data_IF_834588881381
#
_entry.id   IF_834588881381
#
_cell.length_a   1.000
_cell.length_b   1.000
_cell.length_c   1.000
_cell.angle_alpha   90.00
_cell.angle_beta   90.00
_cell.angle_gamma   90.00
#
_symmetry.space_group_name_H-M   'P 1'
#
loop_
_entity.id
_entity.type
_entity.pdbx_description
1 polymer ?
#
# COMPACT_ATOMS: atom_id res chain seq x y z
N UNK A 1 0.10 -1.61 -16.40
CA UNK A 1 0.27 -0.30 -16.01
C UNK A 1 -1.18 0.09 -16.00
N UNK A 2 -2.31 0.14 -17.19
CA UNK A 2 -3.83 0.77 -16.65
C UNK A 2 -4.41 0.46 -15.47
N UNK A 3 -4.34 -1.16 -14.90
CA UNK A 3 -4.84 -1.40 -13.98
C UNK A 3 -4.57 -0.84 -12.82
N UNK A 4 -3.31 -0.65 -12.50
CA UNK A 4 -2.67 -0.26 -11.22
C UNK A 4 -3.13 1.57 -11.45
N UNK A 5 -2.94 2.36 -12.11
CA UNK A 5 -3.72 3.55 -12.38
C UNK A 5 -5.49 3.89 -11.98
N UNK A 6 -6.35 3.02 -12.49
CA UNK A 6 -7.13 2.49 -11.90
C UNK A 6 -8.11 2.28 -10.51
N UNK A 7 -6.73 1.65 -9.95
CA UNK A 7 -7.31 0.86 -8.65
C UNK A 7 -6.17 2.45 -7.68
N UNK A 8 -5.61 3.31 -8.34
CA UNK A 8 -5.50 4.38 -7.80
C UNK A 8 -6.39 5.09 -7.42
N UNK A 9 -6.86 6.07 -8.74
CA UNK A 9 -8.02 6.50 -8.71
C UNK A 9 -9.42 5.76 -8.02
N UNK A 10 -9.61 4.41 -8.07
CA UNK A 10 -10.85 4.17 -7.63
C UNK A 10 -10.54 4.36 -5.74
N UNK A 11 -9.30 4.09 -5.34
CA UNK A 11 -8.73 4.15 -3.63
C UNK A 11 -8.84 5.49 -3.53
N UNK A 12 -9.44 7.04 -4.04
CA UNK A 12 -9.30 7.76 -3.52
C UNK A 12 -10.96 8.05 -2.75
N UNK A 13 -11.93 6.92 -3.41
CA UNK A 13 -12.73 7.37 -2.40
C UNK A 13 -13.02 6.46 -1.73
N UNK A 14 -13.83 6.83 -0.41
CA UNK A 14 -13.97 6.19 1.20
C UNK A 14 -14.31 4.75 0.97
N UNK A 15 -15.55 4.46 0.27
CA UNK A 15 -16.22 3.29 0.00
C UNK A 15 -15.57 2.14 -0.51
N UNK A 16 -14.84 2.79 -2.26
CA UNK A 16 -14.38 1.80 -2.75
C UNK A 16 -12.43 1.07 -1.80
N UNK A 17 -12.12 2.29 -1.20
CA UNK A 17 -10.96 1.54 -0.23
C UNK A 17 -11.31 0.07 -0.15
N UNK A 18 -12.13 -0.03 1.10
CA UNK A 18 -12.59 -1.47 1.52
C UNK A 18 -12.64 -2.56 0.40
N UNK A 19 -13.72 -1.90 -0.34
CA UNK A 19 -14.13 -2.92 -1.71
C UNK A 19 -13.24 -3.45 -2.45
N UNK A 20 -12.10 -2.56 -3.10
CA UNK A 20 -10.87 -3.16 -3.59
C UNK A 20 -10.24 -3.85 -2.72
N UNK A 21 -10.01 -3.84 -1.21
CA UNK A 21 -9.30 -4.95 -0.61
C UNK A 21 -10.06 -5.91 -0.57
N UNK A 22 -11.68 -6.03 -0.27
CA UNK A 22 -12.28 -7.43 -0.44
C UNK A 22 -12.58 -8.38 -1.65
N UNK A 23 -12.09 -7.56 -2.70
CA UNK A 23 -12.08 -7.98 -4.46
C UNK A 23 -10.57 -8.85 -4.37
N UNK A 24 -10.04 -8.51 -3.55
CA UNK A 24 -8.42 -9.36 -3.79
C UNK A 24 -7.43 -8.23 -4.64
N UNK A 25 -7.49 -6.76 -4.33
CA UNK A 25 -6.94 -6.01 -5.23
C UNK A 25 -5.51 -5.92 -4.38
N UNK A 26 -5.26 -6.47 -2.74
CA UNK A 26 -3.62 -6.50 -2.37
C UNK A 26 -2.81 -7.43 -2.55
N UNK A 27 -3.07 -8.46 -3.30
CA UNK A 27 -1.71 -9.57 -3.93
C UNK A 27 -1.11 -8.66 -4.77
N UNK A 28 -1.80 -8.47 -6.14
CA UNK A 28 -1.00 -7.60 -6.97
C UNK A 28 -0.32 -6.36 -6.67
N UNK A 29 -1.19 -5.56 -6.12
CA UNK A 29 -0.27 -4.33 -5.56
C UNK A 29 0.63 -4.59 -4.20
N UNK A 30 0.68 -5.54 -4.02
CA UNK A 30 2.18 -6.20 -2.60
C UNK A 30 2.94 -6.75 -3.78
N UNK A 31 2.70 -7.33 -4.41
CA UNK A 31 3.83 -7.75 -6.10
C UNK A 31 4.52 -6.74 -6.67
N UNK A 32 3.98 -5.58 -7.01
CA UNK A 32 4.29 -4.49 -7.53
C UNK A 32 5.41 -3.65 -6.44
N UNK A 33 5.20 -3.67 -5.55
CA UNK A 33 5.95 -2.98 -4.63
C UNK A 33 7.24 -3.64 -4.27
N UNK A 34 7.38 -4.70 -4.70
CA UNK A 34 8.87 -5.42 -5.19
C UNK A 34 9.08 -5.32 -6.72
N UNK A 35 8.45 -4.81 -7.46
CA UNK A 35 9.08 -4.62 -8.99
C UNK A 35 10.29 -3.64 -9.09
N UNK A 36 10.42 -3.81 -11.04
CA UNK A 36 11.88 -2.81 -11.34
C UNK A 36 11.15 -1.68 -12.05
N UNK A 37 9.95 -1.43 -12.23
CA UNK A 37 9.57 -0.44 -12.95
C UNK A 37 9.18 0.32 -12.12
N UNK A 38 9.83 2.05 -11.99
CA UNK A 38 9.62 2.93 -11.20
C UNK A 38 8.26 3.97 -10.99
N UNK A 39 7.85 3.60 -12.26
CA UNK A 39 6.62 4.55 -12.27
C UNK A 39 5.51 3.30 -11.75
N UNK A 40 5.23 2.04 -11.74
CA UNK A 40 4.46 1.24 -10.99
C UNK A 40 4.75 1.55 -9.53
N UNK A 41 5.98 1.21 -9.09
CA UNK A 41 6.18 1.07 -7.89
C UNK A 41 5.97 2.54 -7.23
N UNK A 42 6.08 3.74 -7.83
CA UNK A 42 5.04 5.04 -7.15
C UNK A 42 3.75 4.87 -7.10
N UNK A 43 3.00 4.65 -7.97
CA UNK A 43 1.67 4.38 -8.13
C UNK A 43 1.58 3.26 -7.14
N UNK A 44 1.96 1.82 -6.63
CA UNK A 44 1.53 0.66 -5.95
C UNK A 44 1.50 1.55 -4.31
N UNK A 45 2.85 2.09 -4.58
CA UNK A 45 3.39 2.65 -2.43
C UNK A 45 2.06 3.53 -2.43
N UNK A 46 1.93 4.56 -3.68
CA UNK A 46 0.99 5.59 -3.20
C UNK A 46 -0.43 5.23 -2.83
N UNK A 47 -1.07 3.97 -3.60
CA UNK A 47 -2.17 3.41 -3.81
C UNK A 47 -2.16 2.51 -2.20
N UNK A 48 -1.44 1.41 -1.62
CA UNK A 48 -1.48 1.02 -0.66
C UNK A 48 -0.73 2.03 0.96
N UNK A 49 -0.86 3.31 0.54
CA UNK A 49 -0.95 4.29 1.89
C UNK A 49 -2.05 4.76 1.79
N UNK A 50 -3.04 5.01 0.61
CA UNK A 50 -4.29 5.67 0.53
C UNK A 50 -5.16 4.78 1.47
N UNK A 51 -5.14 3.45 0.61
CA UNK A 51 -5.55 2.16 1.46
C UNK A 51 -5.78 2.09 2.71
N UNK A 52 -4.25 2.02 3.67
CA UNK A 52 -3.77 2.07 4.66
C UNK A 52 -4.51 3.09 5.75
N UNK A 53 -5.08 4.01 4.55
CA UNK A 53 -5.80 5.20 6.13
C UNK A 53 -7.07 4.49 6.57
N UNK A 54 -8.15 3.94 5.88
CA UNK A 54 -8.62 3.32 6.36
C UNK A 54 -8.34 1.81 7.45
N UNK A 55 -9.07 1.87 8.66
CA UNK A 55 -8.83 0.96 9.88
C UNK A 55 -8.96 -0.77 9.32
N UNK A 56 -9.89 -1.02 8.57
CA UNK A 56 -10.13 -2.90 8.21
C UNK A 56 -9.20 -3.11 7.31
N UNK A 57 -8.55 -2.18 6.21
CA UNK A 57 -7.64 -1.95 5.19
C UNK A 57 -6.31 -1.85 6.28
N UNK A 58 -5.57 -1.59 7.53
CA UNK A 58 -4.74 -1.79 7.91
C UNK A 58 -4.58 -2.77 8.27
N UNK A 59 -5.09 -3.89 8.98
CA UNK A 59 -5.13 -5.23 9.47
C UNK A 59 -4.89 -6.14 7.81
N UNK A 60 -5.32 -5.98 6.75
CA UNK A 60 -5.49 -6.46 5.93
C UNK A 60 -4.44 -6.68 5.08
N UNK A 61 -3.64 -5.53 5.01
CA UNK A 61 -2.17 -5.24 4.33
C UNK A 61 -1.30 -5.80 5.16
N UNK A 62 -0.93 -5.36 6.36
CA UNK A 62 -0.19 -6.58 7.60
C UNK A 62 -0.53 -7.86 7.03
N UNK A 63 -1.64 -8.85 7.17
CA UNK A 63 -1.89 -10.13 7.04
C UNK A 63 -1.29 -10.34 5.93
N UNK A 64 -1.70 -9.64 4.40
CA UNK A 64 -1.38 -10.14 3.45
C UNK A 64 0.33 -10.10 3.04
N UNK A 65 1.06 -9.81 4.16
CA UNK A 65 2.61 -9.51 4.10
C UNK A 65 2.96 -8.04 3.32
N UNK A 66 2.07 -6.71 3.43
CA UNK A 66 2.36 -5.68 3.01
C UNK A 66 3.75 -4.80 3.11
N UNK A 67 3.98 -5.20 5.22
CA UNK A 67 5.03 -4.82 5.47
C UNK A 67 6.08 -5.09 5.41
N UNK A 68 7.29 -5.72 5.07
CA UNK A 68 8.03 -6.14 4.65
C UNK A 68 8.46 -5.29 3.02
N UNK A 69 7.67 -5.41 2.52
CA UNK A 69 7.95 -5.11 1.00
C UNK A 69 8.53 -3.61 0.98
N UNK A 70 7.60 -2.95 2.32
CA UNK A 70 7.21 -1.17 2.47
C UNK A 70 8.72 -1.18 3.47
N UNK A 71 9.14 -1.91 4.09
CA UNK A 71 10.23 -1.41 4.51
C UNK A 71 11.59 -1.53 3.53
N UNK A 72 11.76 -2.69 2.97
CA UNK A 72 12.70 -2.97 1.69
C UNK A 72 13.04 -1.37 1.28
N UNK A 73 11.51 -0.79 0.75
CA UNK A 73 11.60 0.57 0.24
C UNK A 73 12.44 1.87 0.73
N UNK A 74 12.54 1.78 1.74
CA UNK A 74 13.00 3.05 3.37
C UNK A 74 14.40 3.22 2.31
N UNK A 75 15.22 2.55 2.31
CA UNK A 75 16.61 3.09 1.41
C UNK A 75 16.08 3.50 -0.29
N UNK A 76 15.19 3.02 -0.59
CA UNK A 76 14.74 3.95 -2.03
C UNK A 76 15.64 5.29 -2.05
N UNK A 77 15.83 5.78 -3.60
CA UNK A 77 16.83 6.29 -4.14
C UNK A 77 15.81 7.74 -4.50
N UNK A 78 14.35 7.07 -4.50
CA UNK A 78 13.44 7.96 -5.33
C UNK A 78 12.59 8.29 -3.67
N UNK A 79 12.81 9.78 -3.95
CA UNK A 79 12.26 10.56 -2.65
C UNK A 79 10.42 10.38 -2.30
N UNK A 80 9.75 10.06 -3.25
CA UNK A 80 8.34 10.14 -3.64
C UNK A 80 8.39 8.81 -2.65
N UNK A 81 8.83 7.64 -3.35
CA UNK A 81 8.46 5.98 -3.37
C UNK A 81 9.29 5.90 -1.47
N UNK A 82 10.14 6.46 -1.45
CA UNK A 82 10.82 6.64 0.07
C UNK A 82 9.40 7.52 1.15
N UNK A 83 9.19 8.30 1.09
CA UNK A 83 7.84 8.76 1.33
C UNK A 83 6.31 8.21 1.93
N UNK A 84 6.27 7.74 0.85
CA UNK A 84 4.42 7.14 0.55
C UNK A 84 5.07 5.91 1.31
N UNK A 85 6.50 5.08 1.21
CA UNK A 85 6.83 3.94 2.52
C UNK A 85 6.53 4.03 4.27
N UNK A 86 7.06 5.00 4.28
CA UNK A 86 7.05 5.99 5.62
C UNK A 86 5.43 6.17 6.11
N UNK A 87 4.90 6.73 5.24
CA UNK A 87 3.74 7.52 5.08
C UNK A 87 2.76 6.08 5.58
N UNK A 88 2.78 5.22 4.46
CA UNK A 88 2.28 3.91 4.67
C UNK A 88 2.33 3.32 5.93
N UNK A 89 3.56 2.95 6.27
CA UNK A 89 4.35 2.23 7.43
C UNK A 89 3.75 2.88 8.71
N UNK A 90 3.50 4.51 8.96
CA UNK A 90 3.18 4.90 9.76
C UNK A 90 1.79 4.96 9.79
N UNK A 91 1.02 4.92 9.04
CA UNK A 91 -1.04 4.36 8.90
C UNK A 91 -0.95 2.62 9.23
N UNK A 92 -0.09 2.14 9.32
CA UNK A 92 -0.18 1.03 9.60
C UNK A 92 0.58 0.36 11.26
N UNK A 93 1.23 0.93 11.23
CA UNK A 93 1.81 1.13 12.64
C UNK A 93 0.51 1.73 14.00
N UNK A 94 -0.15 3.09 13.69
CA UNK A 94 -1.23 3.30 14.08
C UNK A 94 -2.61 2.79 14.47
N UNK A 95 -2.83 1.41 14.07
CA UNK A 95 -3.54 0.40 14.57
C UNK A 95 -2.91 -0.54 15.40
N UNK A 96 -3.52 -0.94 16.43
CA UNK A 96 -2.78 -1.14 17.54
C UNK A 96 -2.76 -2.74 17.46
N UNK A 97 -3.36 -3.43 16.40
CA UNK A 97 -3.38 -4.54 15.70
C UNK A 97 -2.25 -5.41 14.92
N UNK A 98 -1.70 -4.01 14.34
CA UNK A 98 -0.67 -4.31 13.94
C UNK A 98 0.69 -3.94 14.46
N UNK A 99 0.30 -3.52 16.04
CA UNK A 99 2.21 -2.91 17.01
C UNK A 99 2.77 -4.30 17.65
N UNK A 100 1.86 -5.56 17.75
CA UNK A 100 2.19 -6.49 17.85
C UNK A 100 1.99 -7.86 17.06
N UNK A 101 3.25 -8.23 16.78
CA UNK A 101 3.23 -9.70 17.37
C UNK A 101 5.27 -9.84 17.60
#
# INVERSE_FOLDING_TARGET
EHSSVVIHNLSENAENKVKIVREGGLPPLISLLSGFNQRLLELATATVMNLATNPENKVRIAQRGGIPPLIGLLPSSNDLVQEQAMGSLCQLSMNAENKVK
#
